data_IF_743800826019
#
_entry.id   IF_743800826019
#
_cell.length_a   1.000
_cell.length_b   1.000
_cell.length_c   1.000
_cell.angle_alpha   90.00
_cell.angle_beta   90.00
_cell.angle_gamma   90.00
#
_symmetry.space_group_name_H-M   'P 1'
#
loop_
_entity.id
_entity.type
_entity.pdbx_description
1 polymer ?
#
# COMPACT_ATOMS: atom_id res chain seq x y z
N UNK A 1 -6.37 54.52 -38.44
CA UNK A 1 -7.06 54.02 -37.34
C UNK A 1 -7.74 52.63 -37.91
N UNK A 2 -6.92 51.95 -37.45
CA UNK A 2 -7.92 51.11 -36.66
C UNK A 2 -9.63 50.36 -36.68
N UNK A 3 -10.00 49.44 -37.08
CA UNK A 3 -9.94 48.52 -36.12
C UNK A 3 -10.32 46.59 -36.60
N UNK A 4 -9.43 46.02 -36.25
CA UNK A 4 -9.44 44.05 -36.41
C UNK A 4 -11.11 43.78 -36.63
N UNK A 5 -10.65 42.84 -37.50
CA UNK A 5 -11.56 41.20 -37.53
C UNK A 5 -11.51 40.48 -36.36
N UNK A 6 -12.63 39.65 -36.18
CA UNK A 6 -12.24 38.55 -35.28
C UNK A 6 -13.11 37.18 -35.41
N UNK A 7 -12.62 36.47 -36.42
CA UNK A 7 -13.20 35.20 -37.20
C UNK A 7 -12.62 34.15 -35.69
N UNK A 8 -13.40 33.43 -35.25
CA UNK A 8 -13.64 32.47 -34.27
C UNK A 8 -12.54 31.03 -34.79
N UNK A 9 -12.06 30.54 -33.58
CA UNK A 9 -11.15 29.23 -33.99
C UNK A 9 -11.90 27.62 -33.97
N UNK A 10 -13.22 27.88 -34.69
CA UNK A 10 -13.89 26.77 -34.47
C UNK A 10 -13.91 25.68 -35.91
N UNK A 11 -12.89 25.83 -36.86
CA UNK A 11 -13.20 25.53 -38.16
C UNK A 11 -11.88 24.79 -39.13
N UNK A 12 -10.72 24.79 -38.04
CA UNK A 12 -9.69 24.42 -38.68
C UNK A 12 -8.58 23.25 -38.42
N UNK A 13 -9.18 21.98 -38.12
CA UNK A 13 -8.40 20.93 -38.14
C UNK A 13 -9.28 19.84 -37.91
N UNK A 14 -9.84 19.26 -39.32
CA UNK A 14 -10.20 18.02 -40.11
C UNK A 14 -9.40 17.78 -40.92
N UNK A 15 -9.02 16.73 -41.15
CA UNK A 15 -8.01 16.14 -42.29
C UNK A 15 -6.49 16.75 -41.85
N UNK A 16 -5.46 15.36 -41.97
CA UNK A 16 -4.41 15.46 -42.19
C UNK A 16 -3.23 14.34 -41.43
N UNK A 17 -3.72 12.89 -42.15
CA UNK A 17 -2.95 11.97 -42.15
C UNK A 17 -1.16 12.15 -42.32
N UNK A 18 -0.18 12.18 -41.40
CA UNK A 18 1.40 12.22 -41.74
C UNK A 18 1.53 11.22 -40.37
N UNK A 19 1.99 10.02 -40.67
CA UNK A 19 2.45 9.05 -39.68
C UNK A 19 4.09 9.67 -39.63
N UNK A 20 4.51 9.71 -38.34
CA UNK A 20 5.28 10.32 -37.73
C UNK A 20 5.86 9.10 -36.73
N UNK A 21 6.83 8.43 -37.37
CA UNK A 21 7.33 7.07 -36.42
C UNK A 21 8.29 8.01 -35.79
N UNK A 22 8.19 8.46 -34.41
CA UNK A 22 9.15 8.91 -33.48
C UNK A 22 9.67 7.77 -33.04
N UNK A 23 10.64 6.44 -32.51
CA UNK A 23 11.08 5.66 -31.80
C UNK A 23 12.29 6.83 -31.02
N UNK A 24 11.32 7.35 -30.24
CA UNK A 24 11.92 7.79 -29.11
C UNK A 24 11.90 6.90 -27.49
N UNK A 25 12.95 5.90 -27.58
CA UNK A 25 13.06 5.07 -26.23
C UNK A 25 13.40 6.56 -25.65
N UNK A 26 12.56 7.10 -24.71
CA UNK A 26 12.69 7.54 -23.34
C UNK A 26 13.50 6.59 -22.63
N UNK A 27 14.67 6.49 -22.46
CA UNK A 27 15.31 5.94 -21.34
C UNK A 27 15.38 6.65 -20.38
N UNK A 28 14.01 6.69 -19.03
CA UNK A 28 14.08 6.97 -17.93
C UNK A 28 15.02 6.85 -17.49
N UNK A 29 16.34 7.73 -17.39
CA UNK A 29 17.49 7.60 -16.28
C UNK A 29 17.28 7.29 -15.23
N UNK A 30 17.33 6.27 -14.71
CA UNK A 30 17.16 5.74 -13.18
C UNK A 30 18.10 6.59 -12.63
N UNK A 31 18.51 7.51 -12.14
CA UNK A 31 19.01 7.85 -10.98
C UNK A 31 19.29 7.61 -9.70
N UNK A 32 20.36 6.54 -9.74
CA UNK A 32 20.40 6.18 -8.09
C UNK A 32 20.05 7.13 -7.22
N UNK A 33 19.53 7.06 -6.21
CA UNK A 33 19.61 7.66 -4.84
C UNK A 33 20.65 7.66 -4.67
N UNK A 34 22.10 8.96 -4.80
CA UNK A 34 23.14 8.77 -3.90
C UNK A 34 22.52 8.63 -2.44
N UNK A 35 22.95 7.24 -1.71
CA UNK A 35 22.75 7.03 -0.42
C UNK A 35 22.97 8.13 0.54
N UNK A 36 22.05 8.89 1.34
CA UNK A 36 22.26 9.39 2.31
C UNK A 36 23.01 9.22 3.33
N UNK A 37 24.36 9.74 3.70
CA UNK A 37 25.17 9.48 4.92
C UNK A 37 24.71 9.88 6.30
N UNK A 38 23.92 8.84 6.68
CA UNK A 38 23.41 9.01 8.16
C UNK A 38 24.13 8.68 9.47
N UNK A 39 24.10 8.84 11.02
CA UNK A 39 25.54 8.28 11.28
C UNK A 39 25.51 6.75 11.98
N UNK A 40 24.29 6.17 11.51
CA UNK A 40 24.17 4.44 11.56
C UNK A 40 23.48 4.14 10.25
N UNK A 41 23.52 3.12 10.06
CA UNK A 41 22.45 2.58 9.15
C UNK A 41 21.58 1.61 9.48
N UNK A 42 20.30 1.93 8.91
CA UNK A 42 18.79 1.39 9.13
C UNK A 42 18.28 0.38 8.38
N UNK A 43 18.10 -0.86 9.13
CA UNK A 43 18.00 -2.01 8.33
C UNK A 43 16.74 -1.66 7.91
N UNK A 44 16.32 -2.20 6.08
CA UNK A 44 15.53 -2.30 5.37
C UNK A 44 14.72 -3.51 5.81
N UNK A 45 13.27 -3.40 5.66
CA UNK A 45 12.54 -4.61 5.57
C UNK A 45 12.11 -5.28 4.71
N UNK A 46 11.97 -6.09 4.01
CA UNK A 46 11.95 -6.66 2.47
C UNK A 46 10.91 -8.16 3.07
N UNK A 47 9.84 -8.12 2.27
CA UNK A 47 9.18 -9.50 2.04
C UNK A 47 9.00 -9.72 0.80
N UNK A 48 9.32 -11.67 0.17
CA UNK A 48 9.63 -12.18 -0.79
C UNK A 48 8.18 -12.07 -1.42
N UNK A 49 8.17 -12.29 -3.07
CA UNK A 49 7.16 -12.21 -4.06
C UNK A 49 7.36 -13.33 -4.09
N UNK A 50 5.87 -13.90 -4.72
CA UNK A 50 5.91 -15.35 -4.55
C UNK A 50 5.93 -15.77 -6.45
N UNK A 51 6.77 -16.93 -6.64
CA UNK A 51 7.01 -16.70 -7.80
C UNK A 51 8.53 -15.97 -8.37
N UNK A 52 9.16 -15.12 -7.53
CA UNK A 52 9.97 -14.36 -7.85
C UNK A 52 11.34 -14.24 -7.35
N UNK A 53 12.27 -13.79 -7.79
CA UNK A 53 13.27 -13.90 -7.06
C UNK A 53 13.78 -12.13 -6.37
N UNK A 54 12.66 -11.53 -6.92
CA UNK A 54 12.34 -10.09 -6.54
C UNK A 54 12.25 -10.32 -5.01
N UNK A 55 12.08 -8.98 -4.58
CA UNK A 55 11.91 -8.83 -2.97
C UNK A 55 11.17 -7.33 -3.07
N UNK A 56 9.82 -7.32 -1.97
CA UNK A 56 9.06 -6.17 -2.31
C UNK A 56 9.59 -5.21 -1.00
N UNK A 57 9.68 -4.18 -1.13
CA UNK A 57 10.42 -2.99 0.08
C UNK A 57 9.20 -2.63 0.80
N UNK A 58 9.30 -2.85 1.84
CA UNK A 58 8.55 -2.35 3.24
C UNK A 58 8.32 -1.26 3.51
N UNK A 59 7.91 0.14 3.35
CA UNK A 59 7.82 1.33 3.84
C UNK A 59 7.07 1.60 5.25
N UNK A 60 5.95 1.35 5.23
CA UNK A 60 4.86 1.29 6.31
C UNK A 60 4.28 0.33 6.54
N UNK A 61 3.86 -0.12 7.88
CA UNK A 61 2.33 -1.05 8.15
C UNK A 61 1.20 0.15 8.42
N UNK A 62 0.18 -0.48 7.74
CA UNK A 62 -1.26 -0.02 8.09
C UNK A 62 -1.91 -0.76 8.56
N UNK A 63 -2.84 -0.58 9.56
CA UNK A 63 -3.57 -1.85 9.81
C UNK A 63 -4.87 -1.35 10.30
N UNK A 64 -5.75 -1.98 9.58
CA UNK A 64 -7.31 -1.38 9.86
C UNK A 64 -8.18 -1.72 10.86
N UNK A 65 -7.88 -1.06 12.35
CA UNK A 65 -9.38 -1.76 12.64
C UNK A 65 -11.03 -1.76 12.72
N UNK A 66 -11.93 -2.99 13.07
CA UNK A 66 -13.24 -3.03 12.55
C UNK A 66 -13.73 -2.89 10.99
N UNK A 67 -12.56 -2.97 10.55
CA UNK A 67 -13.40 -2.96 9.09
C UNK A 67 -14.15 -4.39 8.57
N UNK A 68 -14.63 -5.43 9.23
CA UNK A 68 -15.73 -6.25 8.95
C UNK A 68 -16.41 -6.10 9.89
N UNK A 69 -17.27 -5.80 9.55
CA UNK A 69 -18.78 -5.68 10.48
C UNK A 69 -19.51 -7.05 11.00
N UNK A 70 -19.48 -8.42 10.39
CA UNK A 70 -19.67 -9.37 11.20
C UNK A 70 -18.67 -9.81 12.26
N UNK A 71 -17.24 -9.11 12.22
CA UNK A 71 -16.47 -9.31 13.55
C UNK A 71 -17.02 -8.25 14.67
N UNK A 72 -17.35 -7.17 14.14
CA UNK A 72 -17.95 -6.37 15.34
C UNK A 72 -19.43 -7.15 16.30
N UNK A 73 -20.24 -7.15 15.68
CA UNK A 73 -21.26 -8.08 16.62
C UNK A 73 -21.05 -9.23 17.22
N UNK A 74 -19.83 -10.39 16.44
CA UNK A 74 -19.00 -11.31 17.29
C UNK A 74 -18.37 -10.67 18.43
N UNK A 75 -18.17 -9.71 18.43
CA UNK A 75 -17.10 -9.22 19.57
C UNK A 75 -18.17 -7.72 20.80
N UNK A 76 -19.68 -8.09 20.40
CA UNK A 76 -20.38 -7.70 21.58
C UNK A 76 -21.05 -6.27 21.23
N UNK A 77 -20.42 -5.50 20.38
CA UNK A 77 -20.55 -3.91 20.13
C UNK A 77 -22.19 -4.00 19.45
N UNK A 78 -23.04 -2.53 19.65
CA UNK A 78 -23.94 -2.23 19.33
C UNK A 78 -23.82 -1.81 18.08
N UNK A 79 -25.07 -2.62 16.99
CA UNK A 79 -24.93 -1.95 15.61
C UNK A 79 -24.59 -0.71 15.21
N UNK A 80 -24.61 0.56 15.93
CA UNK A 80 -24.17 1.72 15.21
C UNK A 80 -22.45 1.79 15.11
N UNK A 81 -22.41 1.73 13.86
CA UNK A 81 -21.21 1.08 13.08
C UNK A 81 -19.76 2.14 13.29
N UNK A 82 -18.95 1.94 14.12
CA UNK A 82 -18.46 2.91 14.36
C UNK A 82 -17.62 2.84 13.01
N UNK A 83 -16.92 4.13 12.35
CA UNK A 83 -16.19 3.76 11.59
C UNK A 83 -14.64 3.50 11.61
N UNK A 84 -14.01 2.51 10.79
CA UNK A 84 -12.99 2.12 10.82
C UNK A 84 -11.97 2.83 10.95
N UNK A 85 -10.79 2.64 11.79
CA UNK A 85 -9.98 3.71 11.98
C UNK A 85 -8.48 3.12 11.60
N UNK A 86 -7.82 3.90 11.64
CA UNK A 86 -6.34 3.01 11.11
C UNK A 86 -5.19 3.42 12.20
N UNK A 87 -4.75 2.31 12.24
CA UNK A 87 -3.18 2.48 13.37
C UNK A 87 -2.07 1.90 12.19
N UNK A 88 -0.99 1.62 13.23
CA UNK A 88 0.17 1.79 12.26
C UNK A 88 1.12 0.55 13.31
N UNK A 89 1.87 -0.61 12.73
CA UNK A 89 2.96 -1.29 13.13
C UNK A 89 4.36 -0.65 12.53
N UNK A 90 5.47 -0.98 13.30
CA UNK A 90 6.67 -0.87 12.75
C UNK A 90 7.23 -2.11 11.94
N UNK A 91 7.90 -1.85 10.90
CA UNK A 91 8.55 -2.64 9.93
C UNK A 91 8.83 -4.00 10.26
N UNK A 92 9.88 -4.00 11.03
CA UNK A 92 10.48 -4.98 11.96
C UNK A 92 9.42 -6.22 12.62
N UNK A 93 8.59 -5.65 13.06
CA UNK A 93 7.51 -6.25 13.18
C UNK A 93 6.75 -7.61 12.20
N UNK A 94 7.60 -7.56 10.79
CA UNK A 94 7.11 -8.30 10.24
C UNK A 94 8.04 -9.72 10.56
N UNK A 95 7.08 -11.20 10.75
CA UNK A 95 8.04 -12.31 10.12
C UNK A 95 7.56 -12.85 8.86
N UNK A 96 8.01 -13.06 8.36
CA UNK A 96 7.99 -13.72 6.71
C UNK A 96 8.20 -15.18 7.07
N UNK A 97 6.96 -16.34 7.16
CA UNK A 97 6.47 -17.52 6.86
C UNK A 97 6.85 -17.82 5.47
N UNK A 98 7.20 -19.33 5.05
CA UNK A 98 7.20 -19.47 3.88
C UNK A 98 5.97 -20.60 3.58
N UNK A 99 5.53 -20.31 2.55
CA UNK A 99 4.17 -21.54 1.86
C UNK A 99 4.64 -22.62 2.63
N UNK A 100 3.69 -23.67 3.05
CA UNK A 100 4.19 -24.94 3.38
C UNK A 100 4.57 -24.96 4.14
N UNK A 101 5.56 -23.86 5.38
CA UNK A 101 6.23 -24.13 5.70
C UNK A 101 5.54 -23.61 7.57
N UNK A 102 5.56 -23.91 9.13
CA UNK A 102 5.03 -23.49 10.17
C UNK A 102 6.22 -22.33 10.90
N UNK A 103 5.54 -21.04 10.81
CA UNK A 103 6.12 -20.24 11.29
C UNK A 103 6.66 -20.25 12.75
N UNK A 104 7.87 -20.68 13.03
CA UNK A 104 8.27 -20.31 14.64
C UNK A 104 7.79 -19.45 15.35
N UNK A 105 6.84 -18.90 16.19
CA UNK A 105 6.71 -17.44 16.64
C UNK A 105 6.51 -17.55 18.27
N UNK A 106 7.14 -17.06 19.21
CA UNK A 106 7.15 -16.90 20.37
C UNK A 106 6.39 -16.40 21.05
N UNK A 107 5.42 -16.87 21.63
CA UNK A 107 4.32 -16.21 22.66
C UNK A 107 5.18 -15.19 23.08
N UNK A 108 4.13 -13.68 23.32
CA UNK A 108 4.99 -12.56 23.63
C UNK A 108 4.71 -12.47 25.00
N UNK A 109 5.81 -11.50 25.60
CA UNK A 109 5.95 -11.22 27.05
C UNK A 109 4.88 -10.92 27.07
N UNK A 110 4.37 -10.62 28.60
CA UNK A 110 3.26 -9.81 29.12
C UNK A 110 2.07 -9.61 29.39
N UNK A 111 1.77 -10.99 28.45
CA UNK A 111 -0.09 -10.96 28.11
C UNK A 111 0.19 -12.62 28.51
N UNK A 112 -1.29 -13.23 28.75
CA UNK A 112 -2.04 -14.03 29.32
C UNK A 112 -3.47 -14.21 27.94
N UNK A 113 -3.90 -13.18 27.55
CA UNK A 113 -4.75 -13.15 26.10
C UNK A 113 -3.67 -13.16 24.67
N UNK A 114 -2.93 -13.58 24.07
CA UNK A 114 -2.77 -13.80 22.82
C UNK A 114 -3.35 -13.77 21.85
N UNK A 115 -4.16 -13.05 20.57
CA UNK A 115 -5.10 -13.46 19.69
C UNK A 115 -4.25 -13.07 18.47
N UNK A 116 -4.53 -14.44 17.91
CA UNK A 116 -4.64 -14.23 16.23
C UNK A 116 -5.67 -13.03 14.88
N UNK A 117 -5.51 -12.36 14.20
CA UNK A 117 -6.52 -12.33 13.59
C UNK A 117 -5.56 -12.32 12.03
N UNK A 118 -6.65 -13.00 11.27
CA UNK A 118 -6.33 -13.19 9.61
C UNK A 118 -7.22 -11.97 8.83
N UNK A 119 -5.82 -11.51 8.21
CA UNK A 119 -6.11 -10.22 7.64
C UNK A 119 -5.84 -10.27 6.38
N UNK A 120 -5.84 -9.58 5.11
CA UNK A 120 -5.86 -9.65 3.48
C UNK A 120 -4.79 -8.42 3.61
N UNK A 121 -3.68 -8.84 3.14
CA UNK A 121 -2.81 -7.52 3.32
C UNK A 121 -2.47 -6.96 2.08
N UNK A 122 -2.65 -5.81 1.61
CA UNK A 122 -2.33 -5.54 0.24
C UNK A 122 -1.27 -4.25 0.36
N UNK A 123 -0.36 -4.90 -0.86
CA UNK A 123 1.32 -4.39 -0.64
C UNK A 123 0.46 -3.08 -1.94
N UNK A 124 1.17 -1.46 -1.49
CA UNK A 124 0.95 -0.81 -2.77
C UNK A 124 2.12 -0.71 -3.25
N UNK A 125 2.24 -0.20 -4.69
CA UNK A 125 4.08 -0.18 -5.71
C UNK A 125 3.59 1.64 -5.61
N UNK A 126 2.83 2.21 -5.64
CA UNK A 126 2.87 3.65 -5.50
C UNK A 126 1.67 4.25 -4.67
N UNK A 127 1.80 5.70 -4.08
CA UNK A 127 0.71 5.92 -3.56
C UNK A 127 0.42 7.54 -3.63
N UNK A 128 -0.57 8.28 -3.37
CA UNK A 128 -1.13 9.64 -3.63
C UNK A 128 -1.64 10.41 -2.29
N UNK A 129 -2.24 11.22 -2.43
CA UNK A 129 -3.36 11.86 -1.51
C UNK A 129 -4.42 12.16 -1.89
N UNK A 130 -5.64 12.02 -1.66
CA UNK A 130 -6.93 11.87 -1.79
C UNK A 130 -7.31 11.39 -3.13
N UNK A 131 -6.74 9.81 -2.92
CA UNK A 131 -6.76 9.18 -4.54
C UNK A 131 -8.42 8.61 -4.68
N UNK A 132 -8.59 8.83 -5.98
CA UNK A 132 -10.13 8.97 -6.11
C UNK A 132 -10.39 6.79 -5.58
N UNK A 133 -11.68 6.64 -5.82
CA UNK A 133 -12.01 5.70 -5.07
C UNK A 133 -11.90 4.55 -6.36
N UNK A 134 -12.12 4.85 -7.37
CA UNK A 134 -12.27 3.87 -8.70
C UNK A 134 -10.55 3.80 -9.49
N UNK A 135 -9.86 4.67 -9.07
CA UNK A 135 -8.19 4.43 -8.71
C UNK A 135 -7.19 3.98 -7.76
N UNK A 136 -7.81 3.43 -6.65
CA UNK A 136 -7.55 2.88 -5.49
C UNK A 136 -6.57 1.56 -5.98
N UNK A 137 -7.02 0.83 -6.94
CA UNK A 137 -7.03 -0.43 -6.92
C UNK A 137 -5.41 -0.04 -7.99
N UNK A 138 -5.38 0.68 -8.52
CA UNK A 138 -3.98 1.01 -9.46
C UNK A 138 -3.35 1.03 -8.66
N UNK A 139 -2.92 1.48 -8.00
CA UNK A 139 -1.96 1.76 -6.48
C UNK A 139 -1.77 0.20 -5.78
N UNK A 140 -2.08 -0.94 -5.87
CA UNK A 140 -1.57 -1.76 -5.65
C UNK A 140 -1.01 -2.78 -6.63
N UNK A 141 -0.02 -3.45 -5.61
CA UNK A 141 1.19 -4.01 -6.21
C UNK A 141 0.76 -5.65 -6.33
N UNK A 142 0.50 -5.94 -5.09
CA UNK A 142 -0.47 -7.54 -5.10
C UNK A 142 -0.89 -7.67 -3.59
N UNK A 143 -1.21 -8.77 -3.14
CA UNK A 143 -1.69 -9.02 -1.57
C UNK A 143 -1.05 -10.23 -1.56
N UNK A 144 -1.54 -10.56 -0.28
CA UNK A 144 -0.81 -11.40 0.58
C UNK A 144 -1.61 -11.77 2.09
N UNK A 145 -1.20 -13.09 2.48
CA UNK A 145 -2.64 -13.33 3.78
C UNK A 145 -1.45 -12.79 4.82
N UNK A 146 -2.13 -12.18 5.67
CA UNK A 146 -1.34 -11.67 7.15
C UNK A 146 -1.94 -11.77 8.11
N UNK A 147 -1.19 -11.90 9.41
CA UNK A 147 -1.56 -12.44 10.90
C UNK A 147 -1.23 -11.12 11.50
N UNK A 148 -2.45 -10.47 12.06
CA UNK A 148 -2.77 -9.30 13.24
C UNK A 148 -2.31 -9.87 14.50
N UNK A 149 -1.49 -10.17 14.76
CA UNK A 149 -1.15 -10.48 15.98
C UNK A 149 -1.48 -9.56 17.63
N UNK A 150 -1.89 -10.10 18.45
CA UNK A 150 -2.84 -9.00 19.39
C UNK A 150 -2.42 -9.45 20.86
N UNK A 151 -1.74 -8.75 21.49
CA UNK A 151 -1.72 -9.01 22.98
C UNK A 151 -3.18 -8.46 23.97
N UNK A 152 -4.32 -9.04 23.82
CA UNK A 152 -5.93 -8.56 23.35
C UNK A 152 -5.98 -7.49 24.97
N UNK A 153 -5.12 -8.55 25.78
CA UNK A 153 -5.33 -7.58 27.58
C UNK A 153 -5.25 -6.52 27.36
N UNK A 154 -3.71 -6.29 27.21
CA UNK A 154 -3.17 -4.72 26.98
C UNK A 154 -3.65 -3.78 26.34
N UNK A 155 -4.43 -4.20 24.69
CA UNK A 155 -4.78 -3.66 24.18
C UNK A 155 -6.13 -2.79 24.58
N UNK A 156 -6.94 -3.79 25.19
CA UNK A 156 -8.09 -3.20 26.01
C UNK A 156 -8.12 -2.75 27.43
N UNK A 157 -6.63 -2.39 27.63
CA UNK A 157 -6.56 -2.02 28.98
C UNK A 157 -6.53 -0.27 29.22
#
# INVERSE_FOLDING_TARGET
>A
MINKQKQSRRDALKMGVAAITVAGAAAVSSTASAQTKTPFTVKSTFIPIADSKDLFPVRRIYCIGRNYAAHSREMGSDPTREPPFFFQKPTDAIQNVKPGTVGDHPYPSLTKNYHYEVELVAALKSGGKNIPTDKALDHVFGYALGLDMTRRDLQRA
#
